data_IF_015481509772
#
_entry.id   IF_015481509772
#
_cell.length_a   1.000
_cell.length_b   1.000
_cell.length_c   1.000
_cell.angle_alpha   90.00
_cell.angle_beta   90.00
_cell.angle_gamma   90.00
#
_symmetry.space_group_name_H-M   'P 1'
#
loop_
_entity.id
_entity.type
_entity.pdbx_description
1 polymer ?
#
# COMPACT_ATOMS: atom_id res chain seq x y z
N UNK A 1 3.63 14.82 9.37
CA UNK A 1 4.45 14.47 10.05
C UNK A 1 4.13 13.00 9.51
N UNK A 2 3.69 12.31 8.69
CA UNK A 2 3.86 10.93 8.81
C UNK A 2 4.91 10.04 8.88
N UNK A 3 5.33 9.76 10.03
CA UNK A 3 6.41 8.81 10.26
C UNK A 3 6.12 7.25 9.49
N UNK A 4 6.15 7.00 8.86
CA UNK A 4 5.81 5.75 8.23
C UNK A 4 6.85 4.50 8.83
N UNK A 5 6.93 4.24 10.09
CA UNK A 5 7.48 3.30 10.86
C UNK A 5 7.14 2.43 10.80
N UNK A 6 5.79 1.76 10.39
CA UNK A 6 4.97 0.79 9.66
C UNK A 6 5.64 -0.33 9.19
N UNK A 7 6.44 -0.46 8.58
CA UNK A 7 7.29 -1.63 8.23
C UNK A 7 8.91 -1.29 8.83
N UNK A 8 9.51 -2.36 9.34
CA UNK A 8 11.28 -2.29 9.24
C UNK A 8 11.81 -1.72 8.24
N UNK A 9 11.04 -0.92 7.75
CA UNK A 9 11.87 -0.59 6.18
C UNK A 9 13.52 -0.41 6.22
N UNK A 10 14.05 -1.10 5.96
CA UNK A 10 15.85 -1.12 5.41
C UNK A 10 15.81 -0.12 4.50
N UNK A 11 15.00 0.34 3.81
CA UNK A 11 15.03 1.72 3.18
C UNK A 11 14.25 2.89 3.22
N UNK A 12 14.99 3.98 3.31
CA UNK A 12 14.37 5.24 4.28
C UNK A 12 14.66 6.10 2.28
N UNK A 13 14.36 7.27 2.38
CA UNK A 13 14.35 8.04 1.16
C UNK A 13 14.29 9.44 1.72
N UNK A 14 15.69 10.57 0.67
CA UNK A 14 15.67 11.62 2.04
C UNK A 14 15.90 12.70 0.47
N UNK A 15 15.91 13.67 0.86
CA UNK A 15 16.21 15.14 -0.20
C UNK A 15 17.55 14.86 0.04
N UNK A 16 18.10 15.27 -1.57
CA UNK A 16 19.90 15.53 -1.87
C UNK A 16 20.39 16.20 -2.76
N UNK A 17 21.38 15.99 -3.53
CA UNK A 17 21.93 16.46 -4.75
C UNK A 17 21.28 14.98 -5.24
N UNK A 18 21.29 15.33 -6.74
CA UNK A 18 20.69 14.22 -7.93
C UNK A 18 22.53 13.34 -8.42
N UNK A 19 22.24 12.19 -7.67
CA UNK A 19 23.35 11.19 -8.33
C UNK A 19 23.72 11.07 -9.66
N UNK A 20 22.63 11.07 -10.91
CA UNK A 20 22.65 11.07 -12.66
C UNK A 20 22.97 12.84 -13.00
N UNK A 21 22.46 13.23 -11.98
CA UNK A 21 22.02 15.13 -12.35
C UNK A 21 23.04 15.95 -11.60
N UNK A 22 24.15 16.05 -11.59
CA UNK A 22 25.18 16.89 -10.43
C UNK A 22 24.68 18.45 -10.17
N UNK A 23 24.11 18.72 -8.79
CA UNK A 23 23.80 19.91 -9.12
C UNK A 23 22.23 20.33 -8.77
N UNK A 24 21.34 19.18 -8.99
CA UNK A 24 19.96 19.20 -8.80
C UNK A 24 19.55 18.57 -8.22
N UNK A 25 18.21 18.99 -7.18
CA UNK A 25 17.41 18.40 -6.28
C UNK A 25 17.13 16.86 -6.76
N UNK A 26 17.31 15.68 -6.03
CA UNK A 26 16.20 14.75 -5.88
C UNK A 26 15.86 13.98 -4.85
N UNK A 27 14.97 13.24 -4.80
CA UNK A 27 14.94 12.20 -3.91
C UNK A 27 15.86 10.72 -3.98
N UNK A 28 16.65 11.03 -3.07
CA UNK A 28 17.39 9.57 -2.84
C UNK A 28 16.82 8.58 -2.04
N UNK A 29 17.16 7.28 -2.55
CA UNK A 29 17.24 6.09 -1.36
C UNK A 29 18.63 5.93 -0.76
N UNK A 30 18.36 5.14 0.31
CA UNK A 30 19.12 4.48 0.74
C UNK A 30 19.96 2.96 -0.10
N UNK A 31 21.40 2.68 -0.08
CA UNK A 31 21.39 1.71 -0.48
C UNK A 31 20.20 0.44 -0.40
N UNK A 32 19.89 -0.07 -1.27
CA UNK A 32 18.49 -1.43 -1.51
C UNK A 32 19.66 -2.62 -1.79
N UNK A 33 19.53 -3.52 -0.81
CA UNK A 33 20.47 -4.51 -0.93
C UNK A 33 19.85 -5.75 -1.60
N UNK A 34 19.47 -5.43 -2.80
CA UNK A 34 18.75 -6.12 -3.82
C UNK A 34 19.35 -6.89 -5.12
N UNK A 35 18.87 -7.61 -6.04
CA UNK A 35 19.21 -7.85 -7.31
C UNK A 35 18.28 -6.56 -7.81
N UNK A 36 18.38 -5.98 -8.98
CA UNK A 36 17.94 -5.01 -9.69
C UNK A 36 16.69 -5.06 -10.10
N UNK A 37 16.91 -6.36 -11.31
CA UNK A 37 15.80 -6.78 -11.51
C UNK A 37 14.90 -7.18 -10.76
N UNK A 38 14.92 -8.03 -9.83
CA UNK A 38 14.09 -8.40 -8.76
C UNK A 38 13.53 -7.37 -8.32
N UNK A 39 14.22 -6.07 -7.95
CA UNK A 39 13.75 -4.97 -7.19
C UNK A 39 12.20 -4.08 -8.46
N UNK A 40 13.34 -4.10 -9.38
CA UNK A 40 12.42 -3.18 -10.49
C UNK A 40 10.92 -4.18 -10.92
N UNK A 41 11.06 -5.20 -11.12
CA UNK A 41 9.69 -5.96 -11.00
C UNK A 41 8.92 -5.78 -9.75
N UNK A 42 9.34 -5.93 -8.86
CA UNK A 42 8.17 -5.97 -7.92
C UNK A 42 7.77 -4.44 -7.71
N UNK A 43 9.00 -3.46 -8.22
CA UNK A 43 8.28 -1.86 -8.34
C UNK A 43 7.30 -1.52 -9.41
N UNK A 44 7.85 -2.62 -10.61
CA UNK A 44 6.48 -2.25 -12.14
C UNK A 44 5.49 -3.34 -11.74
N UNK A 45 5.04 -4.06 -10.56
CA UNK A 45 3.68 -4.88 -10.54
C UNK A 45 3.16 -4.11 -9.32
N UNK A 46 3.80 -3.22 -8.23
CA UNK A 46 3.04 -2.20 -7.73
C UNK A 46 2.53 -1.01 -8.31
N UNK A 47 3.02 -0.21 -9.31
CA UNK A 47 2.40 0.51 -10.12
C UNK A 47 1.57 -0.16 -11.49
N UNK A 48 1.47 -1.19 -11.67
CA UNK A 48 0.51 -1.26 -12.49
C UNK A 48 -0.65 -1.74 -12.03
N UNK A 49 -0.97 -1.67 -10.65
CA UNK A 49 -2.10 -1.63 -9.71
C UNK A 49 -2.39 -0.81 -9.04
N UNK A 50 -2.66 0.50 -9.83
CA UNK A 50 -2.15 1.63 -8.44
C UNK A 50 -3.30 1.78 -7.39
N UNK A 51 -4.05 0.75 -6.59
CA UNK A 51 -5.43 0.41 -6.08
C UNK A 51 -5.38 1.02 -4.39
N UNK A 52 -5.44 1.90 -3.98
CA UNK A 52 -5.19 1.20 -2.35
C UNK A 52 -6.15 0.30 -1.84
N UNK A 53 -5.82 -0.71 -0.93
CA UNK A 53 -6.92 -0.86 0.08
C UNK A 53 -8.65 -0.27 -0.01
N UNK A 54 -8.04 0.93 0.50
CA UNK A 54 -9.63 1.68 -0.02
C UNK A 54 -10.13 1.71 -0.49
N UNK A 55 -10.04 2.31 -2.15
CA UNK A 55 -10.39 1.96 -3.25
C UNK A 55 -10.70 0.91 -3.70
N UNK A 56 -10.40 -0.09 -2.81
CA UNK A 56 -10.96 -1.54 -3.41
C UNK A 56 -12.04 -1.96 -3.35
N UNK A 57 -13.28 -1.14 -2.15
CA UNK A 57 -14.49 -0.65 -2.45
C UNK A 57 -15.50 -0.67 -3.21
N UNK A 58 -14.79 -0.13 -3.87
CA UNK A 58 -15.08 1.48 -5.46
C UNK A 58 -14.72 1.09 -6.46
N UNK A 59 -13.58 0.20 -6.55
CA UNK A 59 -12.90 0.07 -7.98
C UNK A 59 -14.21 -0.65 -9.10
N UNK A 60 -13.43 -0.09 -9.94
CA UNK A 60 -14.38 -0.75 -11.29
C UNK A 60 -13.89 -1.33 -12.24
N UNK A 61 -12.46 -0.65 -12.38
CA UNK A 61 -11.31 -1.88 -13.26
C UNK A 61 -10.21 -1.12 -12.95
N UNK A 62 -9.36 -1.83 -13.09
CA UNK A 62 -7.60 -1.37 -13.37
C UNK A 62 -7.86 -2.13 -15.29
N UNK A 63 -7.16 -0.99 -16.12
CA UNK A 63 -6.52 -1.51 -16.89
C UNK A 63 -5.32 -1.34 -17.51
N UNK A 64 -4.67 -2.46 -17.61
CA UNK A 64 -3.27 -2.35 -18.32
C UNK A 64 -3.29 -2.56 -19.74
N UNK A 65 -2.27 -1.64 -20.40
CA UNK A 65 -2.86 -1.39 -21.94
C UNK A 65 -0.88 -1.34 -22.40
N UNK A 66 0.03 -2.72 -22.45
CA UNK A 66 0.73 -2.52 -23.30
C UNK A 66 0.70 -1.42 -24.66
N UNK A 67 1.56 -0.81 -24.64
CA UNK A 67 1.85 0.04 -25.79
C UNK A 67 2.38 0.19 -27.52
N UNK A 68 4.00 -0.16 -26.96
CA UNK A 68 5.12 -0.99 -27.74
C UNK A 68 5.37 -2.42 -27.43
N UNK A 69 5.50 -2.62 -26.47
CA UNK A 69 5.84 -3.94 -25.41
C UNK A 69 5.63 -3.84 -24.20
N UNK A 70 6.27 -4.75 -23.32
CA UNK A 70 6.07 -4.23 -22.08
C UNK A 70 6.27 -3.86 -21.44
N UNK A 71 7.65 -3.14 -21.94
CA UNK A 71 8.36 -2.21 -21.36
C UNK A 71 7.62 -0.67 -21.28
N UNK A 72 6.79 -0.81 -22.21
CA UNK A 72 5.86 0.62 -22.75
C UNK A 72 4.43 0.47 -22.06
N UNK A 73 3.69 0.80 -21.11
CA UNK A 73 2.19 0.81 -20.82
C UNK A 73 1.97 1.83 -20.55
N UNK A 74 0.53 1.40 -20.52
CA UNK A 74 -0.24 2.38 -19.73
C UNK A 74 -1.19 2.03 -18.86
N UNK A 75 -1.53 2.36 -17.32
CA UNK A 75 -2.41 2.08 -16.59
C UNK A 75 -3.58 2.89 -16.43
N UNK A 76 -4.86 2.81 -16.33
CA UNK A 76 -6.05 3.58 -16.34
C UNK A 76 -6.89 2.73 -15.28
N UNK A 77 -6.98 3.64 -13.76
CA UNK A 77 -7.73 2.69 -12.82
C UNK A 77 -9.01 3.57 -12.68
N UNK A 78 -10.44 3.47 -12.86
CA UNK A 78 -11.38 3.85 -12.52
C UNK A 78 -11.99 3.10 -11.83
N UNK A 79 -12.90 3.94 -10.56
CA UNK A 79 -13.74 3.94 -9.53
C UNK A 79 -15.44 4.54 -9.87
N UNK A 80 -16.19 3.25 -9.81
CA UNK A 80 -17.40 3.76 -9.61
C UNK A 80 -18.12 4.56 -9.17
N UNK A 81 -18.72 5.47 -10.07
CA UNK A 81 -19.09 6.61 -9.71
C UNK A 81 -20.35 6.35 -8.56
N UNK A 82 -21.27 5.02 -8.93
CA UNK A 82 -22.11 5.09 -8.15
C UNK A 82 -21.88 4.70 -6.51
N UNK A 83 -20.93 3.54 -6.46
CA UNK A 83 -20.42 3.43 -4.75
C UNK A 83 -19.62 4.60 -4.45
N UNK A 84 -19.04 5.48 -5.23
CA UNK A 84 -18.60 6.64 -4.72
C UNK A 84 -19.31 8.23 -4.13
N UNK A 85 -20.48 7.72 -4.90
CA UNK A 85 -21.85 8.85 -4.45
C UNK A 85 -22.40 8.10 -3.42
N UNK A 86 -22.22 6.77 -2.76
CA UNK A 86 -22.81 6.07 -1.48
C UNK A 86 -21.94 6.52 -0.42
N UNK A 87 -20.69 6.67 -0.61
CA UNK A 87 -19.67 7.53 0.39
C UNK A 87 -19.16 8.76 0.27
N UNK A 88 -20.55 9.29 -0.33
CA UNK A 88 -20.56 11.22 -0.25
C UNK A 88 -18.95 11.98 -1.42
N UNK A 89 -18.50 10.82 -2.13
CA UNK A 89 -16.96 11.11 -3.37
C UNK A 89 -17.36 11.51 -4.64
N UNK A 90 -18.97 10.56 -4.83
CA UNK A 90 -19.84 10.99 -6.12
C UNK A 90 -19.32 12.23 -6.68
N UNK A 91 -19.61 12.43 -7.81
CA UNK A 91 -20.11 13.74 -9.23
C UNK A 91 -21.40 14.12 -8.51
N UNK A 92 -21.55 15.42 -7.87
CA UNK A 92 -22.64 15.85 -7.69
C UNK A 92 -23.64 15.86 -8.53
N UNK A 93 -23.30 16.47 -9.76
CA UNK A 93 -23.97 16.72 -11.39
C UNK A 93 -24.74 15.40 -11.65
N UNK A 94 -23.70 14.56 -11.57
CA UNK A 94 -24.13 12.85 -12.25
C UNK A 94 -23.28 12.01 -11.26
N UNK A 95 -24.42 11.43 -10.14
CA UNK A 95 -23.93 10.55 -9.05
C UNK A 95 -23.33 9.17 -9.84
N UNK A 96 -23.40 8.59 -11.11
CA UNK A 96 -23.36 7.72 -11.80
C UNK A 96 -22.17 7.48 -12.86
N UNK A 97 -21.30 8.70 -12.61
CA UNK A 97 -20.26 8.81 -13.37
C UNK A 97 -18.89 8.43 -12.78
N UNK A 98 -18.13 7.70 -13.49
CA UNK A 98 -17.15 6.83 -12.88
C UNK A 98 -15.80 8.01 -12.98
N UNK A 99 -14.89 7.54 -11.85
CA UNK A 99 -13.81 8.51 -11.68
C UNK A 99 -12.58 7.83 -12.04
N UNK A 100 -12.04 8.25 -13.17
CA UNK A 100 -10.38 7.89 -13.30
C UNK A 100 -9.96 8.71 -12.19
N UNK A 101 -9.20 7.71 -11.13
CA UNK A 101 -8.42 8.02 -10.19
C UNK A 101 -6.65 8.10 -10.41
N UNK A 102 -6.85 7.34 -11.72
CA UNK A 102 -4.93 6.74 -11.72
C UNK A 102 -4.81 6.78 -13.41
N UNK A 103 -4.10 7.62 -13.67
CA UNK A 103 -4.01 7.09 -15.47
C UNK A 103 -2.73 7.80 -15.60
N UNK A 104 -1.59 6.86 -15.80
CA UNK A 104 -0.05 6.84 -16.04
C UNK A 104 0.55 5.82 -17.24
N UNK A 105 1.09 6.82 -17.66
CA UNK A 105 2.24 5.82 -19.11
C UNK A 105 3.42 5.92 -18.18
N UNK A 106 3.92 4.76 -18.53
CA UNK A 106 5.16 4.09 -18.36
C UNK A 106 6.12 4.30 -19.31
N UNK A 107 7.43 4.32 -19.21
CA UNK A 107 8.47 4.20 -20.27
C UNK A 107 9.86 3.40 -19.42
N UNK A 108 9.91 2.35 -19.25
CA UNK A 108 11.01 1.57 -18.84
C UNK A 108 12.38 0.93 -19.72
N UNK A 109 13.31 1.76 -19.61
CA UNK A 109 14.75 1.38 -19.86
C UNK A 109 15.54 0.61 -18.91
N UNK A 110 15.34 -0.78 -18.92
CA UNK A 110 16.39 -1.48 -18.23
C UNK A 110 17.91 -1.96 -18.71
N UNK A 111 17.93 -1.26 -19.75
CA UNK A 111 19.18 -1.06 -19.48
C UNK A 111 19.98 0.07 -19.16
N UNK A 112 19.26 1.02 -19.45
CA UNK A 112 19.50 2.11 -19.05
C UNK A 112 19.55 2.37 -17.35
N UNK A 113 18.63 1.50 -16.83
CA UNK A 113 18.01 1.53 -15.50
C UNK A 113 17.56 2.91 -15.42
N UNK A 114 16.09 3.28 -15.89
CA UNK A 114 15.75 3.99 -15.82
C UNK A 114 13.42 3.78 -16.13
N UNK A 115 12.99 4.18 -15.18
CA UNK A 115 11.53 4.11 -15.19
C UNK A 115 11.27 5.93 -15.42
N UNK A 116 10.42 6.18 -16.58
CA UNK A 116 9.93 7.49 -16.80
C UNK A 116 8.41 6.99 -16.72
N UNK A 117 7.60 8.19 -15.60
CA UNK A 117 6.07 8.06 -15.84
C UNK A 117 5.28 9.29 -16.88
N UNK A 118 4.16 9.72 -17.19
CA UNK A 118 3.62 10.40 -17.69
C UNK A 118 2.33 10.99 -16.83
N UNK A 119 2.03 11.37 -15.64
CA UNK A 119 1.07 11.05 -14.74
C UNK A 119 0.04 11.80 -15.26
N UNK A 120 -1.26 11.96 -15.47
CA UNK A 120 -2.30 12.60 -15.66
C UNK A 120 -3.56 12.65 -14.73
N UNK A 121 -3.22 14.36 -14.36
CA UNK A 121 -4.81 14.47 -13.43
C UNK A 121 -5.99 13.66 -13.19
N UNK A 122 -6.42 13.26 -12.14
CA UNK A 122 -7.76 12.00 -11.64
C UNK A 122 -8.72 13.45 -12.08
N UNK A 123 -9.69 12.50 -12.57
CA UNK A 123 -10.96 13.45 -13.74
C UNK A 123 -12.24 12.26 -13.42
N UNK A 124 -13.47 13.38 -13.52
CA UNK A 124 -14.76 12.23 -14.37
C UNK A 124 -14.26 11.86 -15.55
N UNK A 125 -14.66 10.48 -15.47
CA UNK A 125 -14.89 10.16 -17.34
C UNK A 125 -15.37 11.04 -18.13
N UNK A 126 -14.82 10.87 -18.90
CA UNK A 126 -15.43 12.25 -20.52
C UNK A 126 -14.76 13.51 -20.01
N UNK A 127 -14.01 13.83 -19.03
CA UNK A 127 -13.55 14.75 -19.12
C UNK A 127 -12.38 14.86 -19.57
N UNK A 128 -11.94 16.38 -20.42
CA UNK A 128 -9.68 16.33 -20.76
C UNK A 128 -8.81 15.85 -20.32
N UNK A 129 -8.42 14.51 -20.23
CA UNK A 129 -7.23 14.63 -19.56
C UNK A 129 -5.83 15.37 -19.83
N UNK A 130 -5.14 16.20 -18.63
CA UNK A 130 -4.07 16.79 -18.47
C UNK A 130 -2.69 16.15 -18.22
N UNK A 131 -1.70 16.49 -18.76
CA UNK A 131 -0.55 15.94 -18.16
C UNK A 131 -0.52 16.64 -16.50
N UNK A 132 -0.12 16.23 -15.71
CA UNK A 132 -0.24 16.60 -14.08
C UNK A 132 1.43 16.63 -13.78
N UNK A 133 2.02 15.76 -13.55
CA UNK A 133 3.07 15.47 -14.16
C UNK A 133 4.55 14.41 -14.69
N UNK A 134 5.35 14.91 -14.84
CA UNK A 134 6.00 13.74 -15.02
C UNK A 134 7.36 13.21 -14.51
N UNK A 135 7.31 11.83 -14.07
CA UNK A 135 8.37 11.34 -12.80
C UNK A 135 9.35 10.82 -13.59
N UNK A 136 10.91 11.19 -12.92
CA UNK A 136 11.78 10.16 -13.12
C UNK A 136 12.60 9.16 -12.07
N UNK A 137 12.70 8.31 -12.55
CA UNK A 137 13.46 6.94 -11.33
C UNK A 137 14.73 6.22 -12.22
N UNK A 138 15.87 6.82 -11.64
CA UNK A 138 17.09 6.68 -12.35
C UNK A 138 17.32 5.51 -10.78
N UNK A 139 17.99 4.47 -11.27
CA UNK A 139 18.38 3.50 -10.60
C UNK A 139 20.63 3.24 -10.68
N UNK A 140 20.93 3.80 -9.74
CA UNK A 140 22.11 3.77 -9.87
C UNK A 140 22.58 2.40 -9.42
N UNK A 141 24.12 2.06 -9.78
CA UNK A 141 25.40 0.61 -9.49
C UNK A 141 26.01 0.96 -8.32
N UNK A 142 26.22 -0.08 -7.56
CA UNK A 142 27.38 0.02 -6.60
C UNK A 142 27.35 1.09 -5.94
N UNK A 143 26.35 1.31 -4.95
CA UNK A 143 25.07 0.18 -4.32
C UNK A 143 24.19 0.78 -5.16
N UNK A 144 22.76 -0.35 -5.55
CA UNK A 144 21.54 0.07 -5.96
C UNK A 144 20.76 1.03 -5.30
N UNK A 145 20.71 2.27 -5.56
CA UNK A 145 19.76 3.42 -4.87
C UNK A 145 18.96 3.71 -6.02
N UNK A 146 17.46 4.62 -5.49
CA UNK A 146 17.08 5.35 -6.31
C UNK A 146 17.22 7.00 -6.49
N UNK A 147 17.22 7.98 -7.77
CA UNK A 147 17.38 8.91 -7.82
C UNK A 147 15.85 9.26 -8.73
N UNK A 148 15.35 10.25 -7.55
CA UNK A 148 13.64 10.41 -8.27
C UNK A 148 13.60 11.57 -7.95
N UNK A 149 12.62 12.36 -8.97
CA UNK A 149 12.25 13.49 -9.24
C UNK A 149 10.73 13.61 -9.52
N UNK A 150 9.93 14.67 -9.59
CA UNK A 150 9.03 15.58 -10.31
C UNK A 150 9.08 16.35 -11.27
N UNK A 151 8.64 16.51 -12.74
CA UNK A 151 9.13 17.38 -13.34
C UNK A 151 7.67 17.75 -13.77
N UNK A 152 6.91 19.55 -13.52
CA UNK A 152 6.12 19.78 -13.61
C UNK A 152 5.53 20.29 -15.26
N UNK A 153 4.37 20.63 -15.59
CA UNK A 153 4.14 21.00 -16.76
C UNK A 153 4.94 22.43 -17.42
N UNK A 154 5.60 22.93 -16.62
CA UNK A 154 6.46 23.87 -16.91
C UNK A 154 7.58 23.84 -16.73
N UNK A 155 7.74 22.61 -16.79
CA UNK A 155 9.74 22.32 -16.98
C UNK A 155 10.22 22.16 -15.78
N UNK A 156 9.55 22.72 -14.33
CA UNK A 156 10.32 22.73 -13.21
C UNK A 156 10.56 21.69 -12.25
N UNK A 157 11.65 21.46 -11.79
CA UNK A 157 12.28 19.99 -11.26
C UNK A 157 11.60 20.12 -9.90
N UNK A 158 10.85 19.49 -8.76
CA UNK A 158 10.31 18.99 -7.22
C UNK A 158 10.49 17.91 -7.34
N UNK A 159 11.81 17.91 -5.90
CA UNK A 159 12.11 17.20 -4.83
C UNK A 159 11.64 17.39 -3.52
N UNK A 160 10.87 17.73 -3.05
CA UNK A 160 10.76 18.31 -1.59
C UNK A 160 10.25 17.09 -0.73
N UNK A 161 9.91 17.52 0.47
CA UNK A 161 9.20 16.16 1.27
C UNK A 161 8.07 15.59 1.12
N UNK A 162 7.49 16.47 0.09
CA UNK A 162 6.03 16.03 -0.86
C UNK A 162 6.06 14.60 -1.40
N UNK A 163 6.81 14.86 -2.63
CA UNK A 163 7.87 13.55 -2.92
C UNK A 163 8.02 12.56 -2.58
N UNK A 164 9.18 13.06 -1.61
CA UNK A 164 9.87 11.99 -0.58
C UNK A 164 8.65 10.89 -0.15
N UNK A 165 7.94 11.57 0.37
CA UNK A 165 6.71 10.69 1.16
C UNK A 165 5.89 9.85 0.33
N UNK A 166 5.90 10.69 -0.66
CA UNK A 166 4.94 9.51 -1.80
C UNK A 166 5.80 8.36 -2.54
N UNK A 167 7.41 8.36 -2.65
CA UNK A 167 8.11 7.41 -3.28
C UNK A 167 8.31 6.56 -1.82
N UNK A 168 8.62 7.03 -0.71
CA UNK A 168 8.91 6.36 0.28
C UNK A 168 7.97 5.19 0.10
N UNK A 169 6.25 4.83 0.16
CA UNK A 169 5.54 3.91 0.38
C UNK A 169 6.17 3.06 -0.40
N UNK A 170 5.98 3.47 -1.63
CA UNK A 170 6.52 2.21 -2.97
C UNK A 170 7.37 1.82 -2.91
N UNK A 171 8.26 2.56 -2.70
CA UNK A 171 10.09 1.79 -2.05
C UNK A 171 9.98 0.79 -0.99
N UNK A 172 9.58 1.35 0.17
CA UNK A 172 9.40 0.30 1.36
C UNK A 172 8.76 -0.95 0.72
N UNK A 173 7.50 -0.80 0.18
CA UNK A 173 6.61 -2.52 -0.68
C UNK A 173 7.42 -2.62 -1.41
N UNK A 174 8.37 -2.56 -2.34
CA UNK A 174 9.07 -2.95 -3.08
C UNK A 174 10.51 -3.77 -2.82
N UNK A 175 10.70 -2.88 -1.54
CA UNK A 175 12.02 -3.47 -1.11
C UNK A 175 11.73 -4.88 0.14
N UNK A 176 10.22 -4.69 0.95
CA UNK A 176 10.10 -5.77 2.01
C UNK A 176 9.67 -7.11 0.82
N UNK A 177 9.32 -7.10 -0.53
CA UNK A 177 8.96 -7.96 -1.10
C UNK A 177 10.09 -8.70 -1.72
N UNK A 178 11.41 -7.58 -2.13
CA UNK A 178 12.83 -8.78 -2.65
C UNK A 178 13.67 -8.90 -1.06
N UNK A 179 13.49 -8.20 0.01
CA UNK A 179 14.86 -8.28 1.07
C UNK A 179 13.90 -9.37 1.90
N UNK A 180 13.32 -9.23 2.57
CA UNK A 180 12.04 -9.77 3.99
C UNK A 180 11.28 -10.43 3.77
N UNK A 181 10.30 -10.65 2.48
CA UNK A 181 9.22 -11.67 2.63
C UNK A 181 9.63 -13.01 3.24
N UNK A 182 9.00 -13.43 3.99
CA UNK A 182 9.50 -14.90 4.89
C UNK A 182 7.88 -15.70 4.79
N UNK A 183 6.79 -14.95 4.58
CA UNK A 183 5.61 -15.47 4.49
C UNK A 183 4.86 -14.34 3.05
N UNK A 184 4.14 -16.03 2.41
CA UNK A 184 3.26 -14.82 1.18
C UNK A 184 1.97 -15.15 1.46
N UNK A 185 1.34 -14.31 1.65
CA UNK A 185 -0.46 -14.00 1.34
C UNK A 185 -0.50 -14.34 0.15
N UNK A 186 -1.60 -15.05 -0.45
CA UNK A 186 -2.32 -15.80 -1.62
C UNK A 186 -3.75 -15.59 -1.32
N UNK A 187 -4.71 -15.28 -2.63
CA UNK A 187 -5.87 -15.38 -2.12
C UNK A 187 -6.67 -17.11 -2.57
N UNK A 188 -7.00 -17.58 -1.15
CA UNK A 188 -8.12 -18.59 -1.25
C UNK A 188 -9.39 -18.28 -1.79
N UNK A 189 -9.39 -18.67 -3.35
CA UNK A 189 -11.18 -18.00 -3.92
C UNK A 189 -12.21 -19.02 -3.63
N UNK A 190 -11.82 -19.71 -3.33
CA UNK A 190 -12.74 -21.20 -2.34
C UNK A 190 -13.50 -20.69 -1.47
N UNK A 191 -12.56 -20.17 -0.60
CA UNK A 191 -12.56 -19.27 0.76
C UNK A 191 -13.25 -18.02 0.61
N UNK A 192 -12.62 -17.49 -0.21
CA UNK A 192 -12.46 -15.86 -0.49
C UNK A 192 -11.86 -15.25 0.97
N UNK A 193 -10.92 -15.30 1.04
CA UNK A 193 -9.74 -15.05 1.88
C UNK A 193 -8.26 -14.56 1.62
N UNK A 194 -7.93 -13.88 2.39
CA UNK A 194 -6.14 -14.09 2.08
C UNK A 194 -5.80 -14.89 3.23
N UNK A 195 -4.68 -15.57 2.69
CA UNK A 195 -3.56 -16.72 3.64
C UNK A 195 -2.64 -16.93 3.28
N UNK A 196 -1.45 -17.04 4.57
CA UNK A 196 -0.20 -17.09 4.05
C UNK A 196 -0.06 -18.57 4.47
N UNK A 197 -0.24 -19.84 3.95
CA UNK A 197 -0.58 -20.54 4.35
C UNK A 197 0.38 -21.15 6.02
N UNK A 198 0.82 -22.06 5.97
CA UNK A 198 2.15 -22.45 7.45
C UNK A 198 3.34 -21.55 7.25
N UNK A 199 3.58 -20.72 7.99
CA UNK A 199 4.78 -20.16 8.48
C UNK A 199 5.54 -20.62 9.35
N UNK A 200 6.46 -20.67 8.62
CA UNK A 200 7.77 -21.43 9.94
C UNK A 200 8.13 -20.67 10.92
N UNK A 201 8.22 -22.38 11.98
CA UNK A 201 8.45 -21.76 13.29
C UNK A 201 9.70 -20.66 13.79
N UNK A 202 10.93 -21.56 13.00
CA UNK A 202 12.02 -20.67 12.85
C UNK A 202 11.79 -18.93 12.45
N UNK A 203 10.71 -18.75 11.56
CA UNK A 203 10.44 -16.96 11.51
C UNK A 203 9.58 -16.77 12.59
N UNK A 204 8.65 -17.50 13.01
CA UNK A 204 8.13 -16.72 14.13
C UNK A 204 7.32 -17.85 14.77
N UNK A 205 6.55 -17.70 16.30
CA UNK A 205 5.74 -18.24 17.41
C UNK A 205 4.53 -17.69 17.41
N UNK A 206 3.69 -18.80 17.92
CA UNK A 206 2.33 -17.89 17.98
C UNK A 206 1.96 -16.43 18.60
N UNK A 207 2.36 -16.80 20.14
CA UNK A 207 2.61 -15.83 20.76
C UNK A 207 2.75 -14.10 20.46
N UNK A 208 4.31 -13.88 19.97
CA UNK A 208 5.29 -13.06 19.32
C UNK A 208 4.07 -12.80 18.23
N UNK A 209 4.09 -13.48 17.32
CA UNK A 209 3.33 -13.32 15.82
C UNK A 209 1.85 -12.02 16.06
N UNK A 210 1.34 -13.12 17.44
CA UNK A 210 -0.13 -12.91 17.46
C UNK A 210 0.13 -10.90 18.18
N UNK A 211 0.81 -10.67 19.34
CA UNK A 211 0.99 -9.36 19.90
C UNK A 211 1.15 -8.76 18.98
N UNK A 212 2.86 -8.84 18.03
CA UNK A 212 2.93 -8.14 16.61
C UNK A 212 2.03 -7.77 15.75
N UNK A 213 1.07 -8.45 15.45
CA UNK A 213 -0.45 -8.06 14.44
C UNK A 213 -0.69 -7.13 15.54
N UNK A 214 -1.39 -7.32 16.76
CA UNK A 214 -2.01 -6.02 17.54
C UNK A 214 -1.32 -5.34 17.36
N UNK A 215 0.23 -5.08 17.95
CA UNK A 215 0.84 -3.75 17.70
C UNK A 215 1.00 -2.92 16.22
N UNK A 216 1.26 -3.86 15.60
CA UNK A 216 1.04 -3.39 13.64
C UNK A 216 -0.30 -2.35 13.50
N UNK A 217 -1.90 -3.50 14.18
CA UNK A 217 -2.90 -2.43 13.81
C UNK A 217 -3.00 -1.45 15.03
N UNK A 218 -2.21 -1.21 16.09
CA UNK A 218 -1.69 0.08 16.79
C UNK A 218 -1.11 0.98 16.48
N UNK A 219 -0.50 1.10 15.32
CA UNK A 219 0.37 2.05 14.60
C UNK A 219 -0.19 2.73 13.43
N UNK A 220 -1.83 2.01 13.11
CA UNK A 220 -2.52 2.80 12.15
C UNK A 220 -2.28 4.09 12.06
N UNK A 221 -2.70 5.17 10.54
CA UNK A 221 -2.82 6.33 11.41
C UNK A 221 -4.12 7.01 12.02
N UNK A 222 -3.65 7.56 13.12
CA UNK A 222 -5.43 8.00 13.60
C UNK A 222 -4.53 8.34 15.91
N UNK A 223 -5.49 8.36 16.16
CA UNK A 223 -4.96 8.64 17.76
C UNK A 223 -5.74 6.97 18.23
N UNK A 224 -5.08 5.93 19.09
CA UNK A 224 -5.73 4.75 19.29
C UNK A 224 -6.16 5.18 21.12
N UNK A 225 -7.32 4.65 20.96
CA UNK A 225 -8.47 4.54 22.55
C UNK A 225 -8.12 3.43 22.97
N UNK A 226 -7.77 3.04 24.36
CA UNK A 226 -7.93 1.61 24.54
C UNK A 226 -9.51 1.62 25.25
N UNK A 227 -10.07 0.72 24.99
CA UNK A 227 -11.45 0.24 25.51
C UNK A 227 -11.47 -0.77 26.66
N UNK A 228 -10.20 -1.76 26.44
CA UNK A 228 -10.29 -3.03 27.45
C UNK A 228 -8.82 -3.22 26.77
N UNK A 229 -8.61 -4.55 27.53
CA UNK A 229 -7.68 -5.49 27.43
C UNK A 229 -7.23 -6.41 26.38
N UNK A 230 -8.43 -6.50 25.79
CA UNK A 230 -8.67 -6.78 24.49
C UNK A 230 -9.59 -6.10 23.27
N UNK A 231 -9.87 -4.90 23.52
CA UNK A 231 -10.49 -3.62 22.78
C UNK A 231 -9.66 -2.57 22.86
N UNK A 232 -9.72 -2.14 21.51
CA UNK A 232 -9.21 -0.66 21.10
C UNK A 232 -9.92 -0.10 20.02
N UNK A 233 -10.16 1.10 20.17
CA UNK A 233 -10.74 2.52 19.17
C UNK A 233 -9.61 2.81 18.13
N UNK A 234 -9.63 3.11 17.23
CA UNK A 234 -9.02 3.76 16.26
C UNK A 234 -9.95 4.96 15.59
N UNK A 235 -9.24 6.18 16.09
CA UNK A 235 -9.90 7.61 15.66
C UNK A 235 -9.21 8.32 14.41
N UNK A 236 -10.05 8.62 13.30
CA UNK A 236 -9.86 9.57 12.35
C UNK A 236 -8.27 10.17 12.59
N UNK A 237 -7.54 10.47 11.74
CA UNK A 237 -6.08 11.49 11.75
C UNK A 237 -6.36 12.81 11.90
N UNK A 238 -7.18 13.09 11.18
CA UNK A 238 -8.07 14.30 10.84
C UNK A 238 -9.56 14.90 11.02
N UNK A 239 -10.12 15.43 10.85
CA UNK A 239 -11.63 15.50 11.66
C UNK A 239 -12.36 15.28 10.35
N UNK A 240 -12.01 15.58 8.65
CA UNK A 240 -12.59 15.29 7.81
C UNK A 240 -13.21 14.12 7.68
N UNK A 241 -11.79 13.08 8.06
CA UNK A 241 -12.33 11.39 8.08
C UNK A 241 -13.36 11.28 9.26
N UNK A 242 -14.27 10.68 9.04
CA UNK A 242 -15.13 10.26 9.97
C UNK A 242 -15.68 9.18 10.09
N UNK A 243 -14.83 7.74 9.85
CA UNK A 243 -14.62 6.50 10.09
C UNK A 243 -13.78 6.37 11.41
N UNK A 244 -14.87 5.55 12.34
CA UNK A 244 -13.66 4.81 13.09
C UNK A 244 -13.50 3.56 13.32
N UNK A 245 -12.36 3.24 13.69
CA UNK A 245 -12.42 1.49 13.37
C UNK A 245 -12.19 1.11 14.91
N UNK A 246 -12.95 -0.34 15.08
CA UNK A 246 -13.10 -0.87 16.97
C UNK A 246 -12.45 -2.16 16.54
N UNK A 247 -11.31 -2.53 17.38
CA UNK A 247 -10.90 -3.56 16.97
C UNK A 247 -10.67 -4.53 18.42
N UNK A 248 -11.11 -5.60 18.06
CA UNK A 248 -11.24 -6.60 19.44
C UNK A 248 -10.61 -7.95 18.57
N UNK A 249 -10.26 -8.21 19.94
CA UNK A 249 -8.90 -9.82 19.63
C UNK A 249 -9.40 -10.92 21.01
N UNK A 250 -9.28 -12.02 20.50
CA UNK A 250 -9.05 -13.10 21.74
C UNK A 250 -7.85 -13.83 21.03
N UNK A 251 -6.72 -13.82 21.96
CA UNK A 251 -5.45 -14.25 21.19
C UNK A 251 -5.36 -15.86 21.76
N UNK A 252 -6.38 -16.58 22.55
CA UNK A 252 -6.80 -17.65 22.75
C UNK A 252 -7.23 -18.33 21.40
N UNK A 253 -8.44 -17.95 20.85
CA UNK A 253 -9.37 -18.19 20.03
C UNK A 253 -8.47 -18.05 18.26
N UNK A 254 -7.23 -16.96 18.95
CA UNK A 254 -6.37 -16.88 17.59
C UNK A 254 -7.34 -15.68 16.61
N UNK A 255 -8.14 -15.18 17.13
CA UNK A 255 -9.40 -13.80 16.48
C UNK A 255 -8.94 -12.22 16.81
N UNK A 256 -9.57 -11.73 15.41
CA UNK A 256 -9.16 -10.91 15.53
C UNK A 256 -10.50 -9.66 14.40
N UNK A 257 -11.16 -8.60 14.88
CA UNK A 257 -12.10 -8.07 14.24
C UNK A 257 -11.79 -6.73 14.23
N UNK A 258 -12.22 -6.04 13.37
CA UNK A 258 -11.96 -4.67 13.17
C UNK A 258 -13.33 -3.79 12.34
N UNK A 259 -13.71 -3.44 12.92
CA UNK A 259 -15.56 -2.75 12.57
C UNK A 259 -15.67 -1.51 12.45
N UNK A 260 -15.50 -0.77 11.12
CA UNK A 260 -15.43 0.70 10.92
C UNK A 260 -16.95 0.93 10.66
N UNK A 261 -16.72 2.12 11.26
CA UNK A 261 -18.30 2.68 11.55
C UNK A 261 -18.38 4.25 10.93
N UNK A 262 -18.97 4.94 10.35
CA UNK A 262 -19.22 5.68 9.54
C UNK A 262 -19.62 6.85 11.29
N UNK A 263 -19.73 8.17 10.84
CA UNK A 263 -20.40 9.14 12.38
C UNK A 263 -21.08 9.01 12.76
N UNK A 264 -22.31 8.66 12.31
CA UNK A 264 -23.66 8.20 12.74
C UNK A 264 -23.71 6.73 13.03
N UNK A 265 -22.60 6.20 13.39
CA UNK A 265 -22.35 4.77 13.93
C UNK A 265 -22.92 3.65 12.37
N UNK A 266 -23.03 4.30 11.63
CA UNK A 266 -24.05 3.14 9.98
C UNK A 266 -22.29 2.30 10.12
N UNK A 267 -22.34 0.69 9.48
CA UNK A 267 -21.73 0.22 9.65
C UNK A 267 -20.64 0.34 8.41
N UNK A 268 -19.69 0.44 7.87
CA UNK A 268 -19.05 0.53 6.81
C UNK A 268 -18.00 -0.59 6.39
N UNK A 269 -17.85 -1.27 7.11
CA UNK A 269 -17.12 -2.84 6.90
C UNK A 269 -16.72 -3.51 8.09
N UNK A 270 -16.49 -4.53 7.92
CA UNK A 270 -15.65 -5.27 9.20
C UNK A 270 -14.60 -6.22 8.10
N UNK A 271 -13.50 -5.73 8.57
CA UNK A 271 -12.13 -7.06 8.87
C UNK A 271 -11.86 -8.24 10.03
N UNK A 272 -11.76 -9.39 9.66
CA UNK A 272 -11.60 -10.36 10.60
C UNK A 272 -10.49 -11.18 9.62
N UNK A 273 -9.61 -11.59 10.72
CA UNK A 273 -8.14 -12.23 10.94
C UNK A 273 -8.07 -13.06 11.88
N UNK A 274 -8.29 -14.26 10.99
CA UNK A 274 -7.65 -15.90 11.90
C UNK A 274 -6.24 -16.01 12.04
N UNK A 275 -5.31 -16.29 13.47
CA UNK A 275 -4.07 -16.96 13.70
C UNK A 275 -4.40 -17.97 13.66
N UNK A 276 -3.75 -19.09 13.07
CA UNK A 276 -3.88 -20.82 13.74
C UNK A 276 -2.48 -20.47 14.35
N UNK A 277 -2.80 -21.42 15.09
CA UNK A 277 -1.32 -22.26 16.26
C UNK A 277 -0.63 -23.18 15.65
N UNK A 278 -1.32 -24.11 14.53
CA UNK A 278 -0.63 -25.43 14.52
C UNK A 278 -1.53 -25.58 13.31
N UNK A 279 -0.32 -25.59 12.01
CA UNK A 279 0.57 -24.84 11.77
C UNK A 279 0.22 -23.38 12.02
N UNK A 280 1.75 -22.56 12.38
CA UNK A 280 0.85 -21.29 12.23
C UNK A 280 0.71 -20.78 11.14
N UNK A 281 -0.58 -19.61 10.92
CA UNK A 281 -0.73 -19.38 9.54
C UNK A 281 -1.82 -18.34 10.16
N UNK A 282 -1.58 -16.87 9.22
CA UNK A 282 -2.55 -16.18 8.92
C UNK A 282 -3.69 -16.01 7.89
N UNK A 283 -4.67 -15.99 8.09
CA UNK A 283 -5.69 -15.82 7.17
C UNK A 283 -7.02 -14.51 7.44
N UNK A 284 -7.33 -13.80 7.03
CA UNK A 284 -7.99 -12.61 6.70
C UNK A 284 -8.79 -12.52 5.88
N UNK A 285 -9.93 -11.71 5.60
CA UNK A 285 -10.79 -10.56 4.71
C UNK A 285 -11.42 -9.57 5.50
N UNK A 286 -11.62 -8.75 4.52
CA UNK A 286 -12.75 -7.48 4.59
C UNK A 286 -13.62 -7.67 4.37
N UNK A 287 -14.69 -7.18 4.51
CA UNK A 287 -15.83 -7.44 4.19
C UNK A 287 -16.88 -5.89 3.94
N UNK A 288 -17.23 -5.48 2.91
CA UNK A 288 -18.34 -4.11 2.57
C UNK A 288 -19.83 -4.75 2.92
N UNK A 289 -20.20 -4.06 3.29
CA UNK A 289 -21.81 -4.08 3.63
C UNK A 289 -22.66 -4.20 2.31
N UNK A 290 -21.93 -3.31 1.36
CA UNK A 290 -22.29 -3.27 -0.23
C UNK A 290 -22.08 -4.49 -1.12
N UNK A 291 -20.62 -4.85 -0.81
CA UNK A 291 -19.73 -5.78 -2.09
C UNK A 291 -19.10 -6.96 -1.43
N UNK A 292 -19.17 -7.37 -0.23
CA UNK A 292 -19.20 -8.52 0.34
C UNK A 292 -17.34 -8.84 0.53
N UNK A 293 -16.94 -9.32 0.28
CA UNK A 293 -15.74 -9.87 0.48
C UNK A 293 -14.25 -8.84 -0.33
N UNK A 294 -13.72 -8.62 -0.02
CA UNK A 294 -12.57 -8.05 -1.13
C UNK A 294 -11.44 -8.77 -0.98
N UNK A 295 -11.48 -9.15 -2.20
CA UNK A 295 -10.20 -9.99 -2.70
C UNK A 295 -9.54 -9.35 -3.74
N UNK A 296 -9.07 -8.11 -3.80
CA UNK A 296 -8.06 -7.26 -4.98
C UNK A 296 -6.98 -7.00 -4.38
N UNK A 297 -6.32 -6.85 -5.44
CA UNK A 297 -4.69 -6.92 -5.00
C UNK A 297 -4.03 -6.38 -4.35
N UNK A 298 -5.14 -4.78 -4.01
CA UNK A 298 -5.14 -3.35 -3.35
C UNK A 298 -5.13 -3.77 -1.87
N UNK A 299 -5.93 -5.15 -1.54
CA UNK A 299 -6.61 -5.52 -0.23
C UNK A 299 -5.54 -6.44 0.15
N UNK A 300 -4.88 -7.78 -0.56
CA UNK A 300 -3.97 -8.64 -0.55
C UNK A 300 -2.65 -8.03 -0.44
N UNK A 301 -2.33 -6.72 -1.06
CA UNK A 301 -0.63 -6.12 -0.61
C UNK A 301 -0.44 -5.69 0.46
N UNK A 302 -2.16 -5.06 1.09
CA UNK A 302 -2.39 -4.93 2.57
C UNK A 302 -2.22 -5.60 3.52
N UNK A 303 -2.80 -6.61 3.42
CA UNK A 303 -2.98 -7.84 4.01
C UNK A 303 -1.03 -8.43 4.32
N UNK A 304 -0.47 -8.38 3.03
CA UNK A 304 0.76 -8.72 3.09
C UNK A 304 1.89 -8.00 3.83
N UNK A 305 1.59 -6.51 3.71
CA UNK A 305 2.45 -5.26 4.65
C UNK A 305 2.28 -5.65 5.93
N UNK A 306 1.01 -6.08 6.38
CA UNK A 306 0.83 -6.41 7.77
C UNK A 306 1.52 -7.74 8.09
N UNK A 307 1.17 -8.51 7.39
CA UNK A 307 2.27 -10.15 7.82
C UNK A 307 4.10 -9.73 7.85
N UNK A 308 4.29 -9.26 6.95
CA UNK A 308 5.47 -8.65 6.56
C UNK A 308 5.84 -8.02 8.35
N UNK A 309 4.91 -6.95 8.35
CA UNK A 309 5.83 -6.19 9.47
C UNK A 309 5.26 -6.63 10.87
N UNK A 310 4.27 -7.25 11.05
CA UNK A 310 4.19 -8.12 12.32
C UNK A 310 5.26 -9.50 12.49
N UNK A 311 5.50 -10.51 11.23
CA UNK A 311 6.90 -11.09 11.31
C UNK A 311 8.07 -10.63 11.45
N UNK A 312 8.62 -9.07 11.18
CA UNK A 312 9.48 -8.32 11.65
C UNK A 312 9.83 -8.06 13.00
N UNK A 313 8.74 -7.72 13.54
CA UNK A 313 8.50 -7.63 14.70
C UNK A 313 8.35 -8.61 15.98
N UNK A 314 7.62 -9.49 15.68
CA UNK A 314 8.40 -11.10 15.75
C UNK A 314 9.41 -11.31 16.19
N UNK A 315 9.87 -11.45 14.92
CA UNK A 315 11.46 -11.72 15.26
C UNK A 315 12.59 -11.17 16.05
N UNK A 316 12.45 -9.50 16.21
CA UNK A 316 13.35 -8.79 17.19
C UNK A 316 12.76 -8.78 18.57
N UNK A 317 12.07 -9.69 18.74
CA UNK A 317 11.83 -9.53 20.71
C UNK A 317 12.97 -10.20 21.33
N UNK A 318 13.53 -11.31 20.41
CA UNK A 318 14.12 -12.48 21.15
C UNK A 318 15.47 -11.99 21.55
N UNK A 319 15.79 -10.50 21.14
CA UNK A 319 17.35 -10.49 21.67
C UNK A 319 17.46 -9.04 22.97
N UNK A 320 16.25 -9.10 23.29
CA UNK A 320 16.06 -8.65 24.90
C UNK A 320 16.27 -9.48 25.96
N UNK A 321 17.32 -10.40 26.03
CA UNK A 321 17.81 -10.72 27.29
C UNK A 321 19.08 -10.56 27.87
#
# INVERSE_FOLDING_TARGET
RLRLAIMGNKVSCSVGDSIVDPGKTSILSDPIEADYDAFLNELLALVKYPISAQEESVVKEVKVTELSGPDEFEVVAILDGAKLSKWGYGNPDNPSLDRISSHVKFTVDRKGRRVLSDNYDPRWQGEEQKLAIKTFCDFTKDPLRLDYYWEMPDGSRVADTGVRDALSVTVAQAASAVLSRKAFVKVDEGKKVFTTGPIDESVAKYDPFFDAVIAVLKQSPGTVEAVSDTKFKLLPPTPEVTITTTFSFDKDAGTITAESNAADGAKVSSTNYTITKDPLSFEGYTEMEDSGRLLGTGAQRSTQGLVDAAIGQASSSGWSL
#
